data_IF_475547200751
#
_entry.id   IF_475547200751
#
_cell.length_a   1.000
_cell.length_b   1.000
_cell.length_c   1.000
_cell.angle_alpha   90.00
_cell.angle_beta   90.00
_cell.angle_gamma   90.00
#
_symmetry.space_group_name_H-M   'P 1'
#
loop_
_entity.id
_entity.type
_entity.pdbx_description
1 polymer ?
#
# COMPACT_ATOMS: atom_id res chain seq x y z
N UNK A 1 4.65 -9.22 0.48
CA UNK A 1 4.77 -9.07 -0.33
C UNK A 1 4.91 -7.29 -0.75
N UNK A 2 4.90 -6.43 0.36
CA UNK A 2 5.17 -5.09 -0.31
C UNK A 2 6.79 -4.89 0.23
N UNK A 3 7.54 -5.63 0.72
CA UNK A 3 8.66 -5.34 0.95
C UNK A 3 9.64 -6.05 -0.88
N UNK A 4 9.17 -6.44 -1.52
CA UNK A 4 9.41 -6.92 -2.52
C UNK A 4 9.10 -6.11 -3.55
N UNK A 5 7.97 -5.32 -3.21
CA UNK A 5 7.59 -4.27 -4.25
C UNK A 5 8.49 -3.10 -3.71
N UNK A 6 8.66 -2.50 -2.62
CA UNK A 6 9.68 -1.89 -2.34
C UNK A 6 11.02 -1.90 -2.49
N UNK A 7 11.57 -2.90 -2.57
CA UNK A 7 13.21 -3.61 -3.05
C UNK A 7 13.26 -3.26 -4.26
N UNK A 8 12.38 -3.29 -5.34
CA UNK A 8 11.80 -3.19 -6.43
C UNK A 8 11.89 -1.92 -7.11
N UNK A 9 11.45 -1.17 -6.49
CA UNK A 9 11.14 0.33 -6.65
C UNK A 9 9.71 0.36 -7.26
N UNK A 10 9.31 -0.06 -7.02
CA UNK A 10 7.81 0.06 -7.54
C UNK A 10 6.83 0.67 -6.77
N UNK A 11 7.36 0.81 -5.22
CA UNK A 11 6.48 1.73 -4.30
C UNK A 11 7.29 2.06 -3.03
N UNK A 12 6.88 2.87 -2.36
CA UNK A 12 7.74 3.37 -1.54
C UNK A 12 6.60 3.93 -0.06
N UNK A 13 7.80 3.93 1.69
CA UNK A 13 6.76 4.24 2.46
C UNK A 13 7.68 5.25 2.61
N UNK A 14 7.34 6.66 2.50
CA UNK A 14 7.95 7.84 2.53
C UNK A 14 8.02 8.26 3.56
N UNK A 15 9.36 8.51 4.36
CA UNK A 15 9.33 9.07 5.88
C UNK A 15 8.63 10.12 6.27
N UNK A 16 8.11 10.29 7.80
CA UNK A 16 7.39 11.58 7.82
C UNK A 16 6.07 11.64 7.20
N UNK A 17 5.37 10.74 6.33
CA UNK A 17 4.65 11.05 6.04
C UNK A 17 3.50 10.04 6.49
N UNK A 18 2.42 10.79 6.97
CA UNK A 18 1.06 9.11 7.56
C UNK A 18 -0.67 10.24 6.90
N UNK A 19 -1.46 9.03 7.07
CA UNK A 19 -3.10 9.83 6.51
C UNK A 19 -3.11 10.41 7.72
N UNK A 20 -4.14 12.08 7.88
CA UNK A 20 -4.34 12.58 8.77
C UNK A 20 -5.88 11.84 9.38
N UNK A 21 -6.39 10.91 9.00
CA UNK A 21 -7.29 10.51 9.78
C UNK A 21 -7.60 9.31 9.65
N UNK A 22 -7.20 8.92 11.15
CA UNK A 22 -7.12 7.43 11.82
C UNK A 22 -8.12 5.93 11.29
N UNK A 23 -9.16 6.88 10.64
CA UNK A 23 -10.22 5.43 9.44
C UNK A 23 -9.50 4.86 8.66
N UNK A 24 -8.57 5.45 8.13
CA UNK A 24 -7.72 4.66 6.96
C UNK A 24 -6.73 3.23 7.84
N UNK A 25 -6.02 3.57 8.92
CA UNK A 25 -5.51 2.98 9.87
C UNK A 25 -6.32 1.37 10.79
N UNK A 26 -7.47 1.71 11.03
CA UNK A 26 -8.62 1.02 11.74
C UNK A 26 -8.73 -0.37 11.56
N UNK A 27 -8.94 -0.76 9.94
CA UNK A 27 -9.32 -2.00 9.46
C UNK A 27 -8.21 -3.00 9.66
N UNK A 28 -6.47 -2.34 9.47
CA UNK A 28 -5.15 -2.66 9.85
C UNK A 28 -4.87 -3.02 10.85
N UNK A 29 -5.27 -2.36 11.94
CA UNK A 29 -4.58 -2.05 13.88
C UNK A 29 -5.85 -2.99 14.23
N UNK A 30 -7.42 -3.19 13.58
CA UNK A 30 -8.38 -4.54 14.49
C UNK A 30 -8.44 -5.07 13.80
N UNK A 31 -7.28 -5.65 13.03
CA UNK A 31 -7.48 -6.86 11.86
C UNK A 31 -7.10 -8.26 12.87
N UNK A 32 -7.63 -9.53 12.80
CA UNK A 32 -7.27 -10.54 13.93
C UNK A 32 -6.03 -10.69 14.26
N UNK A 33 -5.70 -11.43 12.87
CA UNK A 33 -4.16 -11.33 12.61
C UNK A 33 -3.21 -10.44 13.66
N UNK A 34 -3.16 -9.11 13.04
CA UNK A 34 -2.51 -7.97 13.80
C UNK A 34 -2.49 -8.09 15.14
N UNK A 35 -3.73 -8.32 16.26
CA UNK A 35 -4.36 -8.39 17.38
C UNK A 35 -3.54 -9.80 18.09
N UNK A 36 -3.37 -10.77 17.29
CA UNK A 36 -2.89 -11.95 17.52
C UNK A 36 -1.27 -12.29 18.19
N UNK A 37 -0.66 -11.24 16.75
CA UNK A 37 0.83 -11.38 17.14
C UNK A 37 1.21 -10.12 18.49
N UNK A 38 0.35 -8.94 18.32
CA UNK A 38 0.85 -8.10 19.70
C UNK A 38 0.47 -8.88 20.80
N UNK A 39 -0.58 -9.58 21.06
CA UNK A 39 -0.43 -10.79 22.03
C UNK A 39 0.74 -11.63 22.19
N UNK A 40 0.76 -12.36 21.45
CA UNK A 40 1.94 -13.34 20.99
C UNK A 40 3.63 -13.26 21.52
N UNK A 41 3.34 -11.00 20.92
CA UNK A 41 4.76 -10.53 21.38
C UNK A 41 4.75 -10.14 22.86
N UNK A 42 3.45 -9.68 23.29
CA UNK A 42 3.23 -9.54 24.92
C UNK A 42 3.42 -10.71 25.79
N UNK A 43 3.21 -12.24 25.30
CA UNK A 43 3.62 -13.12 26.08
C UNK A 43 5.54 -13.58 25.76
N UNK A 44 6.23 -12.79 25.20
CA UNK A 44 7.34 -12.97 24.99
C UNK A 44 7.96 -11.61 25.90
N UNK A 45 7.62 -10.79 26.44
CA UNK A 45 7.63 -9.64 27.24
C UNK A 45 8.23 -8.54 26.20
N UNK A 46 8.09 -8.53 25.10
CA UNK A 46 8.18 -7.62 24.07
C UNK A 46 7.33 -6.12 24.06
N UNK A 47 7.83 -5.14 23.71
CA UNK A 47 7.20 -4.38 22.99
C UNK A 47 7.05 -4.00 22.19
N UNK A 48 5.99 -3.53 21.27
CA UNK A 48 5.70 -3.03 20.24
C UNK A 48 5.06 -1.86 20.09
N UNK A 49 5.36 -1.33 18.82
CA UNK A 49 4.89 0.39 18.37
C UNK A 49 4.14 0.03 16.81
N UNK A 50 2.79 0.24 16.69
CA UNK A 50 2.17 0.21 15.45
C UNK A 50 3.03 1.22 14.61
N UNK A 51 3.78 2.07 14.10
CA UNK A 51 3.94 3.20 13.09
C UNK A 51 3.06 3.53 11.86
N UNK A 52 1.99 4.22 12.13
CA UNK A 52 1.07 4.76 10.82
C UNK A 52 2.24 5.60 9.89
N UNK A 53 1.98 5.19 8.46
CA UNK A 53 2.58 5.37 7.16
C UNK A 53 1.56 5.19 5.85
N UNK A 54 1.96 6.02 5.07
CA UNK A 54 1.53 6.00 3.71
C UNK A 54 2.60 5.09 2.60
N UNK A 55 1.71 4.28 2.03
CA UNK A 55 2.30 4.10 0.81
C UNK A 55 1.70 4.59 -0.47
N UNK A 56 2.83 4.75 -1.45
CA UNK A 56 3.23 5.55 -2.55
C UNK A 56 3.80 4.86 -3.83
N UNK A 57 2.72 5.04 -4.73
CA UNK A 57 3.62 4.57 -6.02
C UNK A 57 4.61 5.39 -6.42
N UNK A 58 6.03 5.19 -6.91
CA UNK A 58 6.87 5.56 -7.23
C UNK A 58 6.96 6.07 -8.76
N UNK A 59 7.51 6.70 -9.28
CA UNK A 59 7.66 6.83 -10.84
C UNK A 59 7.52 6.51 -12.09
N UNK A 60 8.45 5.44 -11.53
CA UNK A 60 9.35 4.04 -12.12
C UNK A 60 8.24 2.88 -12.10
N UNK A 61 7.47 2.98 -11.13
CA UNK A 61 6.34 1.98 -10.83
C UNK A 61 5.23 2.08 -11.04
N UNK A 62 4.78 3.44 -11.58
CA UNK A 62 3.49 4.09 -12.06
C UNK A 62 3.80 3.55 -13.94
N UNK A 63 5.06 3.71 -14.53
CA UNK A 63 5.45 3.83 -15.73
C UNK A 63 5.70 2.26 -15.66
N UNK A 64 6.08 1.36 -15.07
CA UNK A 64 6.00 -0.35 -14.78
C UNK A 64 4.66 -0.87 -14.95
N UNK A 65 3.95 -0.25 -14.15
CA UNK A 65 2.31 -0.59 -14.07
C UNK A 65 1.97 -0.16 -15.58
N UNK A 66 1.64 0.59 -16.29
CA UNK A 66 1.41 1.39 -17.27
C UNK A 66 2.05 0.13 -18.94
N UNK A 67 3.21 -0.36 -18.47
CA UNK A 67 3.53 -1.05 -19.60
C UNK A 67 3.16 -2.67 -19.61
N UNK A 68 2.98 -3.06 -18.18
CA UNK A 68 2.15 -4.66 -18.31
C UNK A 68 0.86 -4.07 -18.36
N UNK A 69 0.13 -3.10 -17.92
CA UNK A 69 -1.22 -2.97 -17.42
C UNK A 69 -2.18 -1.83 -18.53
N UNK A 70 -1.61 -1.61 -19.92
CA UNK A 70 -1.86 -0.58 -20.47
C UNK A 70 -3.15 -0.20 -20.21
N UNK A 71 -3.75 1.28 -20.14
CA UNK A 71 -4.91 1.25 -20.17
C UNK A 71 -5.66 0.97 -22.00
N UNK A 72 -7.16 0.66 -21.26
CA UNK A 72 -8.25 -0.26 -22.34
C UNK A 72 -8.56 1.35 -23.08
N UNK A 73 -7.89 1.45 -24.90
CA UNK A 73 -8.20 2.73 -25.55
C UNK A 73 -9.35 1.75 -26.51
N UNK A 74 -10.49 2.33 -26.06
CA UNK A 74 -11.85 2.49 -26.32
C UNK A 74 -12.16 3.33 -27.58
N UNK A 75 -11.66 3.30 -28.53
CA UNK A 75 -12.11 3.83 -30.51
C UNK A 75 -13.17 3.73 -30.61
N UNK A 76 -13.88 5.46 -30.28
CA UNK A 76 -15.12 5.57 -30.86
C UNK A 76 -15.20 5.71 -32.45
N UNK A 77 -15.57 4.72 -33.14
CA UNK A 77 -15.51 5.18 -34.25
C UNK A 77 -17.15 6.26 -34.44
N UNK A 78 -16.87 7.31 -35.30
CA UNK A 78 -17.75 8.10 -35.19
C UNK A 78 -18.29 7.56 -36.89
N UNK A 79 -19.39 7.14 -36.44
CA UNK A 79 -20.13 6.68 -38.07
C UNK A 79 -20.23 8.36 -38.30
N UNK A 80 -20.04 8.92 -39.77
CA UNK A 80 -20.38 10.28 -40.30
C UNK A 80 -21.35 9.64 -41.24
N UNK A 81 -22.76 10.16 -40.97
CA UNK A 81 -23.87 10.17 -41.59
C UNK A 81 -23.75 10.37 -42.99
#
# INVERSE_FOLDING_TARGET
YLDNLVRMGLCEIPEGMAYSSDTWYSPLINHPEILSKIEEMRHFNRQIEIKKSVLTITDFGRQFALACCPPVVVHIQATAQ
#
